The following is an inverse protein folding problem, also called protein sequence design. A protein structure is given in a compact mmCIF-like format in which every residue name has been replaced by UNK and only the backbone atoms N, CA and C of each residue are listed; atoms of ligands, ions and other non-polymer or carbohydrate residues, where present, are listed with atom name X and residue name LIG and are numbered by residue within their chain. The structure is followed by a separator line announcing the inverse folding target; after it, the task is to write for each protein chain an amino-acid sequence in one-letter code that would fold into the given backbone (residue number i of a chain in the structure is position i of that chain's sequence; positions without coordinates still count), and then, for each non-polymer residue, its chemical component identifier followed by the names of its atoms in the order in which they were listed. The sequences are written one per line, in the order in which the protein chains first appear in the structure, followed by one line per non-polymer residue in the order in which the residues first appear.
data_IF_854557172670
#
_entry.id   IF_854557172670
#
_cell.length_a   1.000
_cell.length_b   1.000
_cell.length_c   1.000
_cell.angle_alpha   90.00
_cell.angle_beta   90.00
_cell.angle_gamma   90.00
#
_symmetry.space_group_name_H-M   'P 1'
#
loop_
_entity.id
_entity.type
_entity.pdbx_description
1 polymer ?
#
# COMPACT_ATOMS: atom_id res chain seq x y z
N UNK A 1 -0.34 18.29 -6.54
CA UNK A 1 -0.30 16.64 -5.97
C UNK A 1 0.92 16.12 -6.05
N UNK A 2 2.02 15.66 -5.13
CA UNK A 2 2.68 14.60 -5.49
C UNK A 2 1.88 13.13 -4.63
N UNK A 3 1.72 12.13 -5.26
CA UNK A 3 1.15 11.09 -5.14
C UNK A 3 2.24 10.75 -3.69
N UNK A 4 1.99 9.64 -2.95
CA UNK A 4 2.75 9.40 -2.07
C UNK A 4 2.23 8.16 -1.37
N UNK A 5 2.38 7.79 0.26
CA UNK A 5 2.13 7.12 1.11
C UNK A 5 3.28 5.88 0.94
N UNK A 6 3.67 5.23 2.37
CA UNK A 6 5.21 4.27 2.25
C UNK A 6 4.88 3.01 0.78
N UNK A 7 3.80 2.81 1.21
CA UNK A 7 3.40 1.46 -0.24
C UNK A 7 3.90 1.81 -1.10
N UNK A 8 3.39 3.02 -2.35
CA UNK A 8 3.31 3.97 -2.99
C UNK A 8 5.13 4.13 -3.35
N UNK A 9 5.21 4.93 -2.37
CA UNK A 9 6.66 5.10 -2.76
C UNK A 9 7.70 4.08 -2.87
N UNK A 10 7.28 2.87 -2.13
CA UNK A 10 8.71 1.70 -2.34
C UNK A 10 8.02 1.27 -3.70
N UNK A 11 6.42 0.89 -4.05
CA UNK A 11 6.68 0.26 -5.02
C UNK A 11 7.19 1.24 -6.65
N UNK A 12 6.94 2.39 -6.31
CA UNK A 12 7.64 2.94 -7.31
C UNK A 12 9.24 3.21 -7.47
N UNK A 13 9.88 3.02 -6.14
CA UNK A 13 11.39 2.80 -5.70
C UNK A 13 11.89 1.64 -7.00
N UNK A 14 11.24 0.23 -6.52
CA UNK A 14 11.46 -0.74 -7.08
C UNK A 14 11.35 -1.04 -8.36
N UNK A 15 10.40 -0.34 -9.17
CA UNK A 15 10.06 -0.44 -10.30
C UNK A 15 11.05 0.39 -11.29
N UNK A 16 11.37 1.62 -10.76
CA UNK A 16 12.72 2.15 -11.10
C UNK A 16 13.78 1.53 -10.71
N UNK A 17 14.09 0.81 -10.04
CA UNK A 17 14.93 -0.09 -9.76
C UNK A 17 15.36 -1.32 -10.63
N UNK A 18 14.27 -1.57 -11.69
CA UNK A 18 13.95 -2.43 -12.65
C UNK A 18 13.00 -3.43 -11.73
N UNK A 19 12.43 -3.69 -11.17
CA UNK A 19 11.91 -4.88 -10.34
C UNK A 19 10.69 -4.95 -10.71
N UNK A 20 10.13 -6.33 -10.99
CA UNK A 20 8.49 -6.05 -11.45
C UNK A 20 7.88 -5.82 -9.99
N UNK A 21 6.74 -5.19 -9.97
CA UNK A 21 5.73 -5.07 -9.30
C UNK A 21 4.35 -5.48 -9.20
N UNK A 22 3.83 -5.72 -8.58
CA UNK A 22 2.24 -6.19 -8.45
C UNK A 22 2.18 -4.96 -7.22
N UNK A 23 1.30 -3.99 -7.39
CA UNK A 23 0.87 -2.89 -6.15
C UNK A 23 -0.56 -3.29 -5.92
N UNK A 24 -0.90 -3.87 -4.30
CA UNK A 24 -2.00 -4.08 -3.98
C UNK A 24 -2.27 -3.16 -2.76
N UNK A 25 -3.36 -1.88 -3.47
CA UNK A 25 -3.72 -1.16 -2.64
C UNK A 25 -5.72 -0.56 -2.59
N UNK A 26 -6.19 0.00 -2.01
CA UNK A 26 -7.32 0.20 -2.08
C UNK A 26 -7.58 2.41 -2.01
N UNK A 27 -7.93 2.44 -3.20
CA UNK A 27 -8.00 4.08 -3.14
C UNK A 27 -9.55 4.14 -3.65
N UNK A 28 -9.92 5.86 -2.84
CA UNK A 28 -11.09 6.12 -3.53
C UNK A 28 -11.27 5.91 -4.96
N UNK A 29 -12.64 5.98 -5.55
CA UNK A 29 -13.11 6.38 -6.75
C UNK A 29 -13.15 7.55 -7.57
N UNK A 30 -12.19 8.32 -6.44
CA UNK A 30 -12.14 9.77 -6.25
C UNK A 30 -10.78 10.24 -7.96
N UNK A 31 -10.61 11.98 -8.08
CA UNK A 31 -9.38 11.84 -9.10
C UNK A 31 -8.23 11.91 -8.52
N UNK A 32 -7.83 11.18 -7.29
CA UNK A 32 -7.12 11.20 -6.78
C UNK A 32 -6.40 9.56 -6.99
N UNK A 33 -7.61 8.87 -6.46
CA UNK A 33 -7.53 7.66 -6.62
C UNK A 33 -7.15 7.08 -8.54
N UNK A 34 -7.93 7.72 -9.10
CA UNK A 34 -7.59 7.75 -10.84
C UNK A 34 -6.01 8.32 -11.07
N UNK A 35 -5.79 9.52 -10.42
CA UNK A 35 -4.38 9.91 -10.62
C UNK A 35 -3.38 9.37 -9.97
N UNK A 36 -3.64 8.19 -8.86
CA UNK A 36 -2.34 7.43 -8.69
C UNK A 36 -2.48 6.10 -9.37
N UNK A 37 -3.70 5.43 -9.92
CA UNK A 37 -3.37 4.72 -10.47
C UNK A 37 -2.67 4.68 -11.83
N UNK A 38 -2.89 5.41 -12.77
CA UNK A 38 -2.34 6.54 -13.81
C UNK A 38 -0.74 6.24 -13.36
N UNK A 39 -0.43 7.29 -12.49
CA UNK A 39 0.80 7.62 -12.55
C UNK A 39 1.40 6.15 -12.40
N UNK A 40 1.22 4.48 -11.53
CA UNK A 40 1.50 3.72 -11.61
C UNK A 40 2.06 3.15 -12.43
N UNK A 41 1.07 2.80 -13.65
CA UNK A 41 0.88 2.43 -14.94
C UNK A 41 1.76 3.14 -15.81
N UNK A 42 2.64 4.51 -15.83
CA UNK A 42 3.33 4.96 -16.26
C UNK A 42 4.77 4.58 -15.78
N UNK A 43 4.74 4.29 -14.34
CA UNK A 43 5.84 3.62 -13.86
C UNK A 43 6.19 2.15 -14.24
N UNK A 44 4.84 1.62 -14.74
CA UNK A 44 5.67 0.21 -15.09
C UNK A 44 4.99 -0.77 -14.27
N UNK A 45 3.99 -0.63 -12.77
CA UNK A 45 3.52 -0.87 -11.93
C UNK A 45 2.45 -2.08 -12.30
N UNK A 46 2.51 -3.25 -12.21
CA UNK A 46 0.78 -3.83 -11.84
C UNK A 46 -0.11 -3.35 -10.96
N UNK A 47 -0.89 -2.63 -11.89
CA UNK A 47 -2.55 -2.25 -11.50
C UNK A 47 -3.62 -3.09 -10.79
N UNK A 48 -3.55 -4.56 -11.71
CA UNK A 48 -4.63 -5.13 -11.24
C UNK A 48 -5.17 -5.45 -9.94
N UNK A 49 -4.41 -5.21 -8.94
CA UNK A 49 -4.92 -5.55 -7.71
C UNK A 49 -4.93 -3.84 -6.70
N UNK A 50 -5.30 -3.25 -7.92
CA UNK A 50 -5.65 -1.98 -7.43
C UNK A 50 -7.67 -2.31 -6.92
N UNK A 51 -8.07 -2.03 -5.81
CA UNK A 51 -9.39 -2.16 -5.42
C UNK A 51 -9.34 -0.41 -5.36
N UNK A 52 -10.92 -0.21 -5.67
CA UNK A 52 -11.66 0.95 -5.51
C UNK A 52 -12.75 0.69 -4.53
N UNK A 53 -12.72 2.13 -3.71
CA UNK A 53 -14.03 2.12 -2.87
C UNK A 53 -14.66 3.17 -3.19
N UNK A 54 -16.02 2.97 -3.34
CA UNK A 54 -16.57 3.44 -3.84
C UNK A 54 -17.74 4.87 -2.85
N UNK A 55 -17.20 4.14 -1.41
CA UNK A 55 -17.90 5.03 -0.07
C UNK A 55 -17.14 6.07 0.36
N UNK A 56 -15.61 5.64 0.11
CA UNK A 56 -14.37 6.36 1.32
C UNK A 56 -13.89 7.21 -0.06
N UNK A 57 -12.94 8.27 0.29
CA UNK A 57 -12.12 8.95 -0.71
C UNK A 57 -10.90 8.53 -0.37
N UNK A 58 -9.93 8.77 -1.50
CA UNK A 58 -8.80 8.44 -1.33
C UNK A 58 -7.61 9.24 -0.29
N UNK A 59 -6.71 7.91 0.25
CA UNK A 59 -6.32 8.58 1.37
C UNK A 59 -5.45 9.65 1.02
N UNK A 60 -5.02 10.85 2.02
CA UNK A 60 -4.63 11.77 1.57
C UNK A 60 -3.36 12.72 3.00
N UNK A 61 -2.38 13.12 2.80
CA UNK A 61 -1.47 13.26 3.54
C UNK A 61 -1.48 14.58 3.29
N UNK A 62 -1.73 15.55 4.30
CA UNK A 62 -1.63 17.13 4.63
C UNK A 62 0.00 17.49 5.23
N UNK A 63 0.97 17.55 4.89
CA UNK A 63 2.21 18.76 5.08
C UNK A 63 2.70 19.28 5.40
N UNK A 64 2.80 20.33 6.45
CA UNK A 64 3.13 21.48 6.89
C UNK A 64 4.78 21.14 7.34
N UNK A 65 5.37 22.40 6.85
CA UNK A 65 6.98 22.53 6.68
C UNK A 65 7.30 23.88 7.31
N UNK A 66 7.49 23.85 8.38
CA UNK A 66 8.37 25.14 8.90
C UNK A 66 9.31 25.84 8.12
N UNK A 67 10.01 27.19 9.09
CA UNK A 67 11.23 28.05 8.56
C UNK A 67 12.82 26.99 8.98
N UNK A 68 12.31 25.99 10.15
CA UNK A 68 13.05 25.70 10.22
C UNK A 68 13.25 23.66 9.62
N UNK A 69 12.56 24.07 8.65
CA UNK A 69 12.60 22.35 7.66
C UNK A 69 11.85 21.37 8.40
N UNK A 70 11.21 21.71 9.85
CA UNK A 70 10.58 20.54 10.89
C UNK A 70 9.23 20.58 9.89
N UNK A 71 8.90 19.18 9.96
CA UNK A 71 7.44 18.80 9.54
C UNK A 71 6.42 18.14 10.37
N UNK A 72 5.34 18.42 10.11
CA UNK A 72 3.63 17.90 10.65
C UNK A 72 3.13 17.46 9.55
N UNK A 73 3.06 16.23 10.13
CA UNK A 73 2.37 15.31 8.77
C UNK A 73 0.71 15.10 9.32
N UNK A 74 -0.37 15.32 8.54
CA UNK A 74 -1.68 15.08 9.07
C UNK A 74 -2.41 13.78 8.24
N UNK A 75 -2.67 12.67 8.64
CA UNK A 75 -2.99 11.41 7.73
C UNK A 75 -4.43 11.35 7.84
N UNK A 76 -5.18 11.53 6.84
CA UNK A 76 -6.48 10.61 6.82
C UNK A 76 -6.38 9.42 5.57
N UNK A 77 -6.75 8.46 6.11
CA UNK A 77 -6.10 7.21 5.38
C UNK A 77 -7.61 6.86 4.44
N UNK A 78 -8.28 7.17 4.57
CA UNK A 78 -9.64 7.19 3.10
C UNK A 78 -9.88 5.14 3.13
N UNK A 79 -10.24 5.55 2.07
CA UNK A 79 -10.09 4.29 1.53
C UNK A 79 -8.80 2.96 1.92
N UNK A 80 -7.49 3.39 2.05
CA UNK A 80 -6.85 2.96 2.31
C UNK A 80 -7.12 1.97 4.00
N UNK A 81 -7.60 2.67 4.64
CA UNK A 81 -8.00 1.62 5.74
C UNK A 81 -9.21 1.02 5.64
N UNK A 82 -10.07 1.00 4.57
CA UNK A 82 -10.56 -0.37 4.46
C UNK A 82 -9.87 -1.36 3.11
N UNK A 83 -8.73 -1.47 3.32
CA UNK A 83 -8.10 -2.82 2.49
C UNK A 83 -8.37 -3.84 3.07
N UNK A 84 -9.25 -4.60 2.88
CA UNK A 84 -9.76 -5.67 3.86
C UNK A 84 -9.24 -7.14 3.25
N UNK A 85 -8.72 -8.22 4.42
CA UNK A 85 -8.46 -9.99 3.90
C UNK A 85 -9.32 -10.09 2.60
N UNK A 86 -10.86 -10.06 2.78
CA UNK A 86 -11.96 -10.18 1.61
C UNK A 86 -11.43 -9.17 0.08
N UNK A 87 -10.73 -8.48 0.28
CA UNK A 87 -9.82 -7.77 -1.30
C UNK A 87 -8.80 -8.45 -1.64
N UNK A 88 -8.09 -8.95 -0.40
CA UNK A 88 -6.71 -9.84 -0.89
C UNK A 88 -7.08 -10.83 -1.21
N UNK A 89 -8.18 -11.72 -1.05
CA UNK A 89 -8.45 -13.05 -1.74
C UNK A 89 -8.70 -12.71 -2.87
N UNK A 90 -8.78 -11.88 -3.63
CA UNK A 90 -8.94 -11.29 -5.25
C UNK A 90 -7.21 -11.45 -5.69
N UNK A 91 -6.50 -11.06 -4.55
CA UNK A 91 -5.21 -11.00 -5.18
C UNK A 91 -4.08 -12.04 -4.75
N UNK A 92 -4.60 -13.53 -4.35
CA UNK A 92 -4.15 -14.41 -3.94
C UNK A 92 -3.17 -14.84 -4.89
N UNK A 93 -3.67 -14.57 -6.10
CA UNK A 93 -2.42 -15.46 -7.26
C UNK A 93 -1.21 -14.44 -7.54
N UNK A 94 -1.28 -13.26 -7.54
CA UNK A 94 -0.27 -12.18 -7.15
C UNK A 94 0.57 -12.37 -5.76
N UNK A 95 -0.07 -12.95 -4.97
CA UNK A 95 1.01 -13.37 -3.61
C UNK A 95 1.51 -14.85 -4.04
N UNK A 96 0.51 -15.67 -4.76
CA UNK A 96 1.26 -16.88 -4.88
C UNK A 96 2.37 -16.76 -6.26
N UNK A 97 2.82 -15.67 -7.05
CA UNK A 97 3.68 -15.09 -7.95
C UNK A 97 4.74 -14.29 -7.19
N UNK A 98 4.34 -13.98 -6.26
CA UNK A 98 5.52 -12.94 -5.41
C UNK A 98 6.93 -13.64 -5.55
N UNK A 99 7.58 -13.35 -5.36
CA UNK A 99 8.87 -14.00 -4.86
C UNK A 99 9.46 -13.15 -3.30
N UNK A 100 9.08 -11.85 -3.69
CA UNK A 100 8.84 -11.14 -2.17
C UNK A 100 7.37 -10.38 -1.90
N UNK A 101 7.33 -10.21 -0.39
CA UNK A 101 6.09 -9.30 -0.36
C UNK A 101 6.71 -8.49 0.61
N UNK A 102 6.40 -7.46 0.30
CA UNK A 102 7.11 -6.36 0.88
C UNK A 102 5.31 -5.09 1.56
N UNK A 103 5.63 -5.34 2.66
CA UNK A 103 4.23 -4.15 3.43
C UNK A 103 4.93 -3.43 4.52
N UNK A 104 4.30 -2.54 5.28
CA UNK A 104 4.08 -1.36 5.85
C UNK A 104 3.22 -1.64 6.56
N UNK A 105 2.97 -0.35 7.79
CA UNK A 105 1.27 -0.72 8.83
C UNK A 105 0.63 0.92 8.22
N UNK A 106 0.44 1.11 7.16
CA UNK A 106 -0.43 2.38 6.40
C UNK A 106 -2.08 1.36 6.19
N UNK A 107 -2.15 0.28 5.87
CA UNK A 107 -3.44 -0.56 5.87
C UNK A 107 -3.89 -1.33 7.46
N UNK A 108 -5.40 -2.27 7.22
CA UNK A 108 -5.73 -2.01 8.61
C UNK A 108 -4.79 -3.48 9.10
N UNK A 109 -4.39 -3.81 10.30
CA UNK A 109 -3.20 -4.62 11.21
C UNK A 109 -3.80 -5.98 10.54
N UNK A 110 -5.71 -6.21 10.73
CA UNK A 110 -5.63 -7.68 10.18
C UNK A 110 -5.77 -8.10 8.64
N UNK A 111 -5.28 -7.05 7.78
CA UNK A 111 -4.73 -6.86 6.81
C UNK A 111 -3.49 -7.66 6.24
N UNK A 112 -2.48 -7.09 7.47
CA UNK A 112 -0.69 -7.53 7.57
C UNK A 112 -1.10 -8.21 7.92
N UNK A 113 -1.55 -9.13 9.33
CA UNK A 113 -1.50 -10.22 9.73
C UNK A 113 -2.06 -11.40 9.42
N UNK A 114 -3.03 -11.27 8.23
CA UNK A 114 -3.92 -12.03 6.80
C UNK A 114 -2.74 -12.17 5.91
N UNK A 115 -1.89 -11.08 5.40
CA UNK A 115 -1.24 -11.08 4.43
C UNK A 115 0.09 -12.14 5.20
N UNK A 116 0.71 -11.83 5.68
CA UNK A 116 1.60 -12.77 6.54
C UNK A 116 1.62 -13.72 7.03
N UNK A 117 -0.15 -14.52 7.22
CA UNK A 117 -0.28 -15.57 7.11
C UNK A 117 0.09 -16.79 6.72
N UNK A 118 -0.63 -16.09 5.12
CA UNK A 118 -0.74 -16.74 3.97
C UNK A 118 0.53 -16.67 2.95
N UNK A 119 1.37 -15.59 3.86
CA UNK A 119 2.43 -15.46 3.00
C UNK A 119 3.57 -16.93 3.17
N UNK A 120 3.32 -16.92 4.85
CA UNK A 120 4.31 -17.99 5.52
C UNK A 120 3.72 -19.55 5.19
N UNK A 121 2.29 -19.65 5.11
CA UNK A 121 2.04 -21.20 4.58
C UNK A 121 2.62 -21.22 2.95
N UNK A 122 2.66 -20.25 2.10
CA UNK A 122 2.58 -20.58 0.77
C UNK A 122 4.75 -20.28 0.71
N UNK A 123 5.51 -20.42 1.92
CA UNK A 123 6.74 -20.31 2.02
C UNK A 123 7.26 -18.91 1.56
N UNK A 124 6.52 -17.99 1.21
CA UNK A 124 7.12 -16.49 0.87
C UNK A 124 7.60 -15.38 1.85
N UNK A 125 8.89 -14.89 1.12
CA UNK A 125 9.36 -14.01 2.05
C UNK A 125 8.64 -12.74 2.13
N UNK A 126 8.92 -12.30 3.68
CA UNK A 126 7.79 -11.20 3.77
C UNK A 126 8.94 -10.22 4.19
N UNK A 127 8.59 -8.57 4.08
CA UNK A 127 9.72 -7.76 4.62
C UNK A 127 8.60 -6.32 4.55
N UNK A 128 8.26 -6.73 6.33
CA UNK A 128 8.07 -5.94 7.05
C UNK A 128 8.40 -3.98 7.25
N UNK A 129 7.87 -3.42 6.82
CA UNK A 129 8.63 -2.28 7.09
C UNK A 129 7.62 -1.65 8.56
N UNK A 130 8.03 -1.61 9.72
CA UNK A 130 6.96 -1.03 11.11
C UNK A 130 6.95 0.36 11.09
N UNK A 131 6.37 0.91 9.42
CA UNK A 131 5.73 2.17 9.89
C UNK A 131 4.52 2.58 9.34
N UNK A 132 3.57 3.08 9.92
CA UNK A 132 4.17 4.19 11.17
C UNK A 132 3.86 3.15 12.09
N UNK A 133 4.64 3.43 13.43
CA UNK A 133 5.05 2.46 14.78
C UNK A 133 3.26 1.98 15.15
N UNK A 134 3.16 0.79 15.37
CA UNK A 134 2.13 0.02 15.64
C UNK A 134 2.36 -0.98 16.44
N UNK A 135 2.00 -1.77 17.68
CA UNK A 135 2.16 -3.05 18.65
C UNK A 135 2.16 -3.50 17.76
N UNK A 136 3.09 -4.38 16.98
CA UNK A 136 2.88 -5.87 16.24
C UNK A 136 2.03 -7.35 17.48
N UNK A 137 1.50 -7.78 17.31
CA UNK A 137 1.11 -9.18 17.65
C UNK A 137 2.15 -10.21 18.04
N UNK A 138 2.45 -10.94 18.81
CA UNK A 138 3.32 -11.92 19.21
C UNK A 138 3.60 -13.62 18.29
N UNK A 139 1.87 -13.40 17.79
CA UNK A 139 1.67 -14.56 17.10
C UNK A 139 2.39 -14.49 15.87
#
# INVERSE_FOLDING_TARGET
MNPGGKGANQAVAIARLGGEVSFICKTGSDIFGHQSQQLFEEEGIDTSYIFSDSKNPSGVALITVDAHAENCIVVASGANANLLPTDLAKAEEAIEQAELILMQLEIPMDTVEFVAKTAWKKNKRVILNPAPAQPLSAS
#
